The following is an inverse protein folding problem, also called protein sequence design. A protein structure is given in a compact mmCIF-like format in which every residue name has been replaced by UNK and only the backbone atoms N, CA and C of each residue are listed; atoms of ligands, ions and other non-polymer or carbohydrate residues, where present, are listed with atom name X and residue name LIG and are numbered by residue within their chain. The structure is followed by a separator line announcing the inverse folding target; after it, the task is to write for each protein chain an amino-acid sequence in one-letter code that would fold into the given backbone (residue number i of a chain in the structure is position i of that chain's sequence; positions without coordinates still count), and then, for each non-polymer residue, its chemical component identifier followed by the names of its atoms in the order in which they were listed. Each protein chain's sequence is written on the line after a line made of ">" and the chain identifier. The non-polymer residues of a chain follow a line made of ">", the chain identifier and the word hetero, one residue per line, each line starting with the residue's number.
data_IF_211045346183
#
_entry.id   IF_211045346183
#
_cell.length_a   1.000
_cell.length_b   1.000
_cell.length_c   1.000
_cell.angle_alpha   90.00
_cell.angle_beta   90.00
_cell.angle_gamma   90.00
#
_symmetry.space_group_name_H-M   'P 1'
#
loop_
_entity.id
_entity.type
_entity.pdbx_description
1 polymer ?
#
# COMPACT_ATOMS: atom_id res chain seq x y z
N UNK A 1 4.18 42.99 23.10
CA UNK A 1 5.35 41.71 23.06
C UNK A 1 3.87 41.26 22.38
N UNK A 2 3.72 40.15 21.27
CA UNK A 2 2.92 40.08 20.46
C UNK A 2 2.81 38.41 21.07
N UNK A 3 1.55 38.04 21.46
CA UNK A 3 1.29 36.27 21.84
C UNK A 3 1.38 35.70 20.43
N UNK A 4 2.38 34.60 20.66
CA UNK A 4 2.79 34.02 19.48
C UNK A 4 1.26 32.96 19.24
N UNK A 5 0.77 33.02 17.68
CA UNK A 5 -0.73 32.35 17.74
C UNK A 5 0.15 31.15 16.75
N UNK A 6 1.01 30.56 17.02
CA UNK A 6 1.38 29.47 16.04
C UNK A 6 1.20 28.13 16.94
N UNK A 7 0.70 27.96 17.93
CA UNK A 7 0.30 27.17 19.01
C UNK A 7 -1.18 26.43 18.33
N UNK A 8 -2.03 26.83 17.75
CA UNK A 8 -3.19 26.79 17.37
C UNK A 8 -3.49 25.86 15.52
N UNK A 9 -2.16 25.86 14.76
CA UNK A 9 -2.17 25.73 13.44
C UNK A 9 -1.53 24.22 13.56
N UNK A 10 -1.65 23.59 14.77
CA UNK A 10 -1.28 22.24 14.63
C UNK A 10 -2.31 21.51 15.20
N UNK A 11 -3.57 21.99 15.43
CA UNK A 11 -4.46 21.08 15.94
C UNK A 11 -5.64 20.65 15.34
N UNK A 12 -5.40 20.76 13.76
CA UNK A 12 -6.19 20.31 12.94
C UNK A 12 -6.07 19.88 11.88
N UNK A 13 -5.21 18.48 12.11
CA UNK A 13 -5.44 17.25 11.98
C UNK A 13 -6.62 16.80 12.35
N UNK A 14 -8.08 17.08 11.85
CA UNK A 14 -9.37 15.87 12.15
C UNK A 14 -9.42 14.34 12.28
N UNK A 15 -9.46 14.45 13.53
CA UNK A 15 -9.15 12.84 13.86
C UNK A 15 -10.18 12.26 12.93
N UNK A 16 -9.57 10.66 12.44
CA UNK A 16 -10.71 10.32 12.25
C UNK A 16 -11.69 9.72 13.43
N UNK A 17 -13.12 10.10 13.39
CA UNK A 17 -13.70 9.90 14.32
C UNK A 17 -14.06 8.31 14.81
N UNK A 18 -14.35 8.13 15.95
CA UNK A 18 -14.67 6.13 16.24
C UNK A 18 -15.66 6.37 15.34
N UNK A 19 -15.71 5.21 14.82
CA UNK A 19 -16.76 4.70 13.75
C UNK A 19 -18.17 3.58 14.81
N UNK A 20 -19.26 4.43 14.26
CA UNK A 20 -20.58 4.05 14.81
C UNK A 20 -20.27 2.55 14.71
N UNK A 21 -20.57 1.67 15.89
CA UNK A 21 -20.73 0.02 15.75
C UNK A 21 -21.68 -0.59 14.55
N UNK A 22 -21.03 -1.00 13.95
CA UNK A 22 -21.82 -1.55 12.65
C UNK A 22 -22.59 -2.50 13.64
N UNK A 23 -24.01 -2.99 13.00
CA UNK A 23 -24.44 -4.40 13.46
C UNK A 23 -24.00 -5.61 12.56
N UNK A 24 -23.39 -6.40 13.79
CA UNK A 24 -23.07 -7.74 12.87
C UNK A 24 -24.15 -8.45 11.79
N UNK A 25 -23.17 -8.48 11.21
CA UNK A 25 -23.87 -9.30 10.29
C UNK A 25 -25.00 -10.44 10.27
N UNK A 26 -26.20 -10.16 9.51
CA UNK A 26 -27.16 -11.18 9.82
C UNK A 26 -26.63 -12.23 8.86
N UNK A 27 -26.18 -13.09 9.61
CA UNK A 27 -25.62 -14.50 9.50
C UNK A 27 -26.71 -15.66 8.18
N UNK A 28 -27.48 -15.09 8.62
CA UNK A 28 -28.84 -15.86 7.18
C UNK A 28 -28.96 -15.43 5.70
N UNK A 29 -28.24 -13.77 5.68
CA UNK A 29 -28.70 -13.48 4.52
C UNK A 29 -26.88 -13.30 3.46
N UNK A 30 -27.52 -14.33 2.71
CA UNK A 30 -26.36 -13.90 1.38
C UNK A 30 -26.33 -13.09 0.57
N UNK A 31 -25.67 -12.15 0.85
CA UNK A 31 -25.54 -10.59 0.26
C UNK A 31 -24.93 -10.35 -1.31
N UNK A 32 -25.35 -9.82 -1.83
CA UNK A 32 -24.56 -10.12 -3.43
C UNK A 32 -24.02 -9.08 -3.69
N UNK A 33 -23.31 -9.53 -5.11
CA UNK A 33 -22.53 -7.77 -5.55
C UNK A 33 -23.29 -6.63 -5.62
N UNK A 34 -24.58 -6.78 -5.85
CA UNK A 34 -25.50 -5.37 -5.91
C UNK A 34 -26.01 -5.01 -4.56
N UNK A 35 -26.04 -5.98 -3.49
CA UNK A 35 -25.90 -5.10 -2.35
C UNK A 35 -24.66 -4.43 -2.14
N UNK A 36 -23.85 -4.92 -1.78
CA UNK A 36 -22.20 -4.00 -1.80
C UNK A 36 -21.90 -3.05 -2.40
N UNK A 37 -22.42 -2.94 -3.60
CA UNK A 37 -21.94 -1.99 -5.10
C UNK A 37 -22.98 -1.27 -4.18
N UNK A 38 -23.78 -1.24 -4.07
CA UNK A 38 -24.86 0.01 -3.64
C UNK A 38 -24.70 0.04 -2.26
N UNK A 39 -23.71 -0.55 -1.27
CA UNK A 39 -23.15 0.58 0.00
C UNK A 39 -22.13 1.51 0.10
N UNK A 40 -20.90 0.84 -0.95
CA UNK A 40 -19.75 1.28 -1.34
C UNK A 40 -20.59 2.70 -2.31
N UNK A 41 -21.12 2.56 -3.24
CA UNK A 41 -21.84 3.63 -3.50
C UNK A 41 -22.29 4.94 -2.48
N UNK A 42 -23.27 4.01 -1.73
CA UNK A 42 -23.76 5.18 -0.87
C UNK A 42 -22.20 5.72 0.54
N UNK A 43 -21.44 5.00 0.69
CA UNK A 43 -20.18 5.78 1.20
C UNK A 43 -19.74 6.93 0.31
N UNK A 44 -19.27 6.20 -0.86
CA UNK A 44 -18.69 7.35 -2.02
C UNK A 44 -19.11 8.62 -1.82
N UNK A 45 -20.81 8.63 -2.12
CA UNK A 45 -21.78 9.52 -2.54
C UNK A 45 -21.45 10.74 -1.23
N UNK A 46 -21.70 10.03 -0.16
CA UNK A 46 -21.46 10.59 1.69
C UNK A 46 -20.31 11.60 1.13
N UNK A 47 -19.64 11.27 1.26
CA UNK A 47 -17.82 11.18 1.19
C UNK A 47 -17.57 12.62 0.15
N UNK A 48 -17.85 12.73 -1.10
CA UNK A 48 -18.34 13.45 -2.05
C UNK A 48 -18.79 14.86 -1.80
N UNK A 49 -20.10 14.43 -1.11
CA UNK A 49 -21.19 15.45 -0.07
C UNK A 49 -20.34 16.36 0.84
N UNK A 50 -19.77 15.37 1.60
CA UNK A 50 -18.69 16.05 2.45
C UNK A 50 -17.28 16.84 1.88
N UNK A 51 -16.94 16.43 1.09
CA UNK A 51 -15.77 17.00 0.50
C UNK A 51 -16.21 18.60 -0.61
N UNK A 52 -17.27 18.50 -0.64
CA UNK A 52 -17.77 20.16 -1.69
C UNK A 52 -18.40 20.59 0.16
N UNK A 53 -18.75 19.92 0.89
CA UNK A 53 -18.55 20.92 2.19
C UNK A 53 -17.52 21.55 2.89
N UNK A 54 -16.32 21.36 2.32
CA UNK A 54 -15.21 21.59 2.67
C UNK A 54 -14.59 20.34 4.09
N UNK A 55 -15.05 19.06 4.25
CA UNK A 55 -14.43 18.32 4.63
C UNK A 55 -12.84 18.00 4.03
N UNK A 56 -11.76 17.73 4.69
CA UNK A 56 -10.39 17.78 3.72
C UNK A 56 -10.45 15.63 3.31
N UNK A 57 -9.55 15.67 2.45
CA UNK A 57 -9.87 14.87 1.68
C UNK A 57 -9.32 13.32 2.22
N UNK A 58 -9.90 12.06 2.42
CA UNK A 58 -9.40 11.23 2.69
C UNK A 58 -8.77 10.05 2.34
N UNK A 59 -7.11 10.56 2.26
CA UNK A 59 -6.47 9.66 1.66
C UNK A 59 -6.19 8.19 2.27
N UNK A 60 -6.50 7.59 3.48
CA UNK A 60 -5.95 6.25 3.69
C UNK A 60 -7.40 6.08 4.11
N UNK A 61 -7.69 4.23 3.66
CA UNK A 61 -8.59 3.72 4.26
C UNK A 61 -8.94 3.74 5.49
N UNK A 62 -10.43 3.63 5.22
CA UNK A 62 -11.42 3.73 6.26
C UNK A 62 -11.35 2.92 7.18
N UNK A 63 -10.66 2.55 8.64
CA UNK A 63 -10.84 1.07 9.20
C UNK A 63 -12.08 0.63 9.81
N UNK A 64 -13.17 1.35 9.63
CA UNK A 64 -14.50 1.08 9.49
C UNK A 64 -15.34 1.10 8.08
N UNK A 65 -14.47 -0.12 7.48
CA UNK A 65 -15.50 0.00 6.21
C UNK A 65 -15.89 -1.12 5.69
N UNK A 66 -17.24 -1.29 6.32
CA UNK A 66 -18.35 -2.06 6.15
C UNK A 66 -18.81 -2.95 5.20
N UNK A 67 -18.34 -2.60 3.91
CA UNK A 67 -18.29 -3.24 2.72
C UNK A 67 -17.04 -4.74 2.84
N UNK A 68 -16.10 -4.21 3.36
CA UNK A 68 -14.55 -4.88 3.83
C UNK A 68 -15.33 -6.23 4.86
N UNK A 69 -16.29 -6.72 5.07
CA UNK A 69 -17.07 -7.58 6.15
C UNK A 69 -15.89 -7.60 7.00
N UNK A 70 -14.73 -8.04 6.74
CA UNK A 70 -13.48 -8.67 7.78
C UNK A 70 -13.34 -7.52 8.57
N UNK A 71 -13.52 -5.74 8.58
CA UNK A 71 -13.10 -5.24 8.84
C UNK A 71 -13.94 -4.95 10.36
N UNK A 72 -15.20 -4.95 10.52
CA UNK A 72 -16.26 -4.72 11.30
C UNK A 72 -16.20 -5.46 12.62
N UNK A 73 -15.22 -6.84 12.47
CA UNK A 73 -14.26 -7.04 14.04
C UNK A 73 -12.87 -6.33 14.20
N UNK A 74 -12.64 -6.24 13.23
CA UNK A 74 -11.16 -6.34 13.51
C UNK A 74 -10.28 -4.68 13.45
N UNK A 75 -11.30 -3.53 13.85
CA UNK A 75 -11.07 -1.86 13.51
C UNK A 75 -11.24 -2.08 15.19
N UNK A 76 -10.19 -0.58 15.85
CA UNK A 76 -10.39 -0.21 16.89
C UNK A 76 -11.54 0.95 17.17
N UNK A 77 -12.42 0.16 18.10
CA UNK A 77 -13.57 1.08 18.63
C UNK A 77 -13.45 2.58 18.82
N UNK A 78 -12.02 2.86 20.04
CA UNK A 78 -11.62 3.81 20.59
C UNK A 78 -10.43 4.95 19.80
N UNK A 79 -10.64 6.05 19.57
CA UNK A 79 -9.61 7.10 18.79
C UNK A 79 -8.46 6.42 19.26
N UNK A 80 -7.53 6.72 18.14
CA UNK A 80 -6.20 6.21 18.34
C UNK A 80 -5.63 7.66 19.25
N UNK A 81 -5.04 7.13 20.04
CA UNK A 81 -3.98 8.00 20.71
C UNK A 81 -2.74 8.97 20.22
N UNK A 82 -2.69 9.30 19.69
CA UNK A 82 -1.30 10.34 19.19
C UNK A 82 -0.18 10.71 20.24
N UNK A 83 0.61 9.81 19.89
CA UNK A 83 2.07 10.26 20.83
C UNK A 83 3.30 10.96 20.10
N UNK A 84 3.66 11.83 20.65
CA UNK A 84 4.51 12.28 20.46
C UNK A 84 6.07 10.80 20.07
N UNK A 85 6.73 10.43 18.58
CA UNK A 85 7.65 9.62 18.28
C UNK A 85 8.58 9.92 19.22
N UNK A 86 9.12 8.70 19.94
CA UNK A 86 10.14 9.14 21.05
C UNK A 86 11.49 8.54 19.88
N UNK A 87 12.85 9.23 20.49
CA UNK A 87 14.11 8.89 19.84
C UNK A 87 14.08 7.45 19.24
N UNK A 88 13.18 6.47 19.64
CA UNK A 88 12.92 4.94 19.21
C UNK A 88 12.25 4.74 17.76
N UNK A 89 11.02 5.28 17.88
CA UNK A 89 10.14 5.66 16.44
C UNK A 89 10.75 5.80 15.10
N UNK A 90 12.03 6.88 16.24
CA UNK A 90 12.85 7.94 14.44
C UNK A 90 13.90 6.66 13.90
N UNK A 91 13.89 5.37 14.19
CA UNK A 91 15.14 4.76 13.46
C UNK A 91 14.33 3.40 13.15
N UNK A 92 14.55 2.93 12.01
CA UNK A 92 14.33 1.74 11.08
C UNK A 92 15.09 0.92 11.21
N UNK A 93 14.95 -0.62 11.14
CA UNK A 93 15.95 -1.37 10.89
C UNK A 93 16.88 -1.23 9.72
N UNK A 94 17.75 -1.44 9.45
CA UNK A 94 18.67 -1.03 7.90
C UNK A 94 19.12 -2.36 7.74
N UNK A 95 18.82 -2.95 6.42
CA UNK A 95 19.08 -4.33 5.80
C UNK A 95 20.36 -3.67 4.94
N UNK A 96 21.69 -4.79 4.99
CA UNK A 96 22.46 -4.52 4.11
C UNK A 96 22.49 -5.38 3.00
N UNK A 97 22.92 -5.18 1.86
CA UNK A 97 23.59 -5.81 0.30
C UNK A 97 23.68 -7.16 0.55
N UNK A 98 24.33 -7.62 1.68
CA UNK A 98 25.11 -9.04 2.12
C UNK A 98 23.22 -9.95 2.55
N UNK A 99 22.61 -8.86 3.49
CA UNK A 99 21.05 -9.87 3.40
C UNK A 99 19.89 -10.21 2.64
N UNK A 100 20.43 -9.93 1.83
CA UNK A 100 19.55 -9.90 0.23
C UNK A 100 20.46 -9.67 -0.93
N UNK A 101 19.79 -10.78 -1.74
CA UNK A 101 21.04 -10.97 -2.52
C UNK A 101 19.91 -10.85 -3.79
N UNK A 102 21.06 -10.23 -4.95
CA UNK A 102 20.13 -9.26 -6.15
C UNK A 102 18.89 -10.50 -6.52
N UNK A 103 19.60 -11.88 -6.88
CA UNK A 103 18.62 -12.40 -7.73
C UNK A 103 16.81 -12.58 -6.78
N UNK A 104 16.94 -12.19 -5.48
CA UNK A 104 16.16 -12.24 -4.72
C UNK A 104 14.30 -11.73 -5.54
N UNK A 105 14.75 -10.43 -6.38
CA UNK A 105 14.19 -9.80 -6.95
C UNK A 105 13.32 -10.13 -8.41
N UNK A 106 13.94 -11.48 -8.82
CA UNK A 106 13.53 -11.88 -9.79
C UNK A 106 13.04 -13.80 -9.41
N UNK A 107 11.32 -13.30 -9.64
CA UNK A 107 10.26 -13.84 -8.86
C UNK A 107 10.34 -15.41 -10.03
N UNK A 108 11.25 -15.36 -11.27
CA UNK A 108 11.07 -16.02 -12.66
C UNK A 108 12.02 -16.82 -12.67
N UNK A 109 12.97 -16.80 -11.81
CA UNK A 109 14.29 -17.97 -11.33
C UNK A 109 14.33 -18.74 -10.23
N UNK A 110 13.53 -18.21 -9.50
CA UNK A 110 13.47 -19.18 -7.94
C UNK A 110 13.45 -20.91 -8.15
N UNK A 111 13.21 -21.36 -9.42
CA UNK A 111 12.87 -22.82 -9.49
C UNK A 111 13.87 -23.55 -10.51
N UNK A 112 13.74 -24.51 -10.95
CA UNK A 112 14.33 -25.47 -11.91
C UNK A 112 13.92 -25.21 -13.70
N UNK A 113 12.55 -24.86 -13.07
CA UNK A 113 11.61 -24.31 -14.88
C UNK A 113 11.01 -22.81 -14.38
N UNK A 114 10.57 -22.26 -15.71
CA UNK A 114 9.55 -21.41 -16.07
C UNK A 114 8.20 -20.85 -15.48
N UNK A 115 7.84 -20.61 -14.95
CA UNK A 115 6.73 -20.04 -14.48
C UNK A 115 5.82 -19.51 -15.31
N UNK A 116 4.60 -19.67 -15.23
CA UNK A 116 3.63 -19.92 -16.25
C UNK A 116 2.93 -18.41 -16.66
N UNK A 117 2.54 -17.37 -17.33
CA UNK A 117 2.14 -15.88 -17.29
C UNK A 117 2.78 -15.18 -18.10
N UNK A 118 1.86 -13.90 -17.89
CA UNK A 118 2.80 -12.68 -18.93
C UNK A 118 3.82 -12.14 -17.72
N UNK A 119 5.07 -12.31 -18.45
CA UNK A 119 6.60 -11.72 -17.45
C UNK A 119 6.28 -10.33 -17.97
N UNK A 120 6.32 -10.09 -16.37
CA UNK A 120 6.05 -8.10 -16.16
C UNK A 120 7.49 -7.96 -15.55
N UNK A 121 7.83 -6.29 -15.77
CA UNK A 121 8.89 -5.95 -14.50
C UNK A 121 7.99 -5.01 -14.24
N UNK A 122 8.14 -4.60 -12.46
CA UNK A 122 7.73 -3.71 -11.96
C UNK A 122 9.23 -3.31 -11.20
N UNK A 123 8.96 -1.84 -12.04
CA UNK A 123 10.16 -0.68 -11.57
C UNK A 123 9.76 0.72 -11.03
N UNK A 124 10.35 1.38 -9.74
CA UNK A 124 10.17 2.42 -9.46
C UNK A 124 11.10 3.22 -8.57
N UNK A 125 10.36 4.26 -8.33
CA UNK A 125 11.33 4.56 -6.46
C UNK A 125 10.46 5.05 -5.23
N UNK A 126 11.46 4.55 -4.23
CA UNK A 126 10.09 5.15 -3.33
C UNK A 126 11.54 6.01 -2.72
N UNK A 127 10.42 7.12 -2.24
CA UNK A 127 10.47 8.37 -1.79
C UNK A 127 9.89 9.36 -0.58
N UNK A 128 10.77 9.99 0.20
CA UNK A 128 9.43 10.51 1.40
C UNK A 128 9.02 11.74 0.78
N UNK A 129 7.93 12.31 1.51
CA UNK A 129 6.81 13.55 1.63
C UNK A 129 7.60 14.71 0.93
N UNK A 130 9.09 14.52 1.17
CA UNK A 130 9.58 15.82 0.68
C UNK A 130 10.10 15.64 -0.75
N UNK A 131 9.89 14.10 -1.29
CA UNK A 131 10.04 13.89 -2.26
C UNK A 131 11.86 13.55 -2.52
N UNK A 132 12.01 13.12 -1.25
CA UNK A 132 14.03 12.63 -1.10
C UNK A 132 13.67 11.13 -1.69
N UNK A 133 14.96 10.59 -1.77
CA UNK A 133 15.10 8.95 -2.10
C UNK A 133 15.06 8.33 -1.06
N UNK A 134 14.44 7.02 -1.06
CA UNK A 134 14.56 6.48 1.00
C UNK A 134 15.49 5.57 0.16
N UNK A 135 16.77 5.59 0.20
CA UNK A 135 17.59 4.39 0.20
C UNK A 135 18.39 3.29 0.80
N UNK A 136 18.33 2.47 0.42
CA UNK A 136 19.32 1.16 2.04
C UNK A 136 18.17 0.79 2.45
N UNK A 137 16.69 0.82 1.67
CA UNK A 137 15.26 0.05 2.36
C UNK A 137 14.73 -0.92 2.13
N UNK A 138 14.54 -2.18 2.63
CA UNK A 138 14.20 -3.42 2.26
C UNK A 138 12.90 -3.00 1.86
N UNK A 139 12.35 -3.32 0.38
CA UNK A 139 11.51 -4.07 -0.40
C UNK A 139 11.36 -5.17 -0.16
N UNK A 140 10.15 -5.92 0.23
CA UNK A 140 9.30 -6.86 0.24
C UNK A 140 8.07 -7.20 -0.54
N UNK A 141 7.71 -8.13 -1.57
CA UNK A 141 6.36 -8.50 -2.12
C UNK A 141 6.14 -9.31 -2.29
N UNK A 142 4.84 -10.16 -2.41
CA UNK A 142 4.31 -11.31 -2.10
C UNK A 142 2.93 -11.31 -2.86
N UNK A 143 2.48 -11.97 -4.11
CA UNK A 143 1.30 -12.30 -4.84
C UNK A 143 0.97 -13.54 -5.20
N UNK A 144 -0.17 -14.05 -6.04
CA UNK A 144 -0.60 -15.24 -6.38
C UNK A 144 0.18 -15.50 -7.89
N UNK A 145 -0.02 -16.56 -8.44
CA UNK A 145 0.52 -16.79 -9.47
C UNK A 145 -0.62 -16.62 -10.83
N UNK A 146 -0.36 -16.66 -12.51
CA UNK A 146 -1.22 -16.02 -13.25
C UNK A 146 -2.67 -16.76 -13.12
N UNK A 147 -2.84 -17.91 -12.01
CA UNK A 147 -4.53 -17.85 -11.75
C UNK A 147 -4.91 -17.69 -11.05
N UNK A 148 -4.38 -16.64 -9.78
CA UNK A 148 -4.93 -16.35 -9.10
C UNK A 148 -4.52 -17.55 -7.70
N UNK A 149 -4.12 -17.94 -7.98
CA UNK A 149 -3.38 -18.98 -6.39
C UNK A 149 -2.26 -18.60 -6.01
N UNK A 150 -2.54 -18.54 -4.42
CA UNK A 150 -1.56 -18.08 -3.64
C UNK A 150 -0.91 -19.44 -3.51
N UNK A 151 0.52 -19.43 -3.21
CA UNK A 151 1.26 -20.59 -2.86
C UNK A 151 1.09 -20.67 -0.87
N UNK A 152 -0.53 -20.91 -0.51
CA UNK A 152 -0.90 -20.63 0.98
C UNK A 152 -1.23 -21.93 1.38
N UNK A 153 -0.70 -23.15 2.28
CA UNK A 153 -2.10 -23.77 2.69
C UNK A 153 -3.73 -23.72 3.40
N UNK A 154 -3.42 -22.35 3.47
CA UNK A 154 -4.98 -22.00 3.34
C UNK A 154 -6.05 -21.36 2.41
N UNK A 155 -5.10 -21.29 1.16
CA UNK A 155 -5.44 -20.71 -0.24
C UNK A 155 -6.36 -22.64 -0.59
N UNK A 156 -7.29 -22.21 -0.54
CA UNK A 156 -8.41 -23.47 -1.33
C UNK A 156 -8.98 -23.18 -2.66
N UNK A 157 -8.75 -21.89 -3.09
CA UNK A 157 -9.24 -21.97 -4.48
C UNK A 157 -8.52 -22.87 -5.33
N UNK A 158 -9.78 -22.98 -6.42
CA UNK A 158 -9.70 -24.70 -7.28
C UNK A 158 -9.05 -24.53 -8.73
N UNK A 159 -7.88 -22.82 -8.62
CA UNK A 159 -6.84 -22.74 -9.14
C UNK A 159 -5.69 -23.57 -9.28
N UNK A 160 -5.14 -24.06 -10.39
CA UNK A 160 -3.92 -24.63 -10.14
C UNK A 160 -2.74 -24.13 -9.37
N UNK A 161 -1.63 -24.70 -8.97
CA UNK A 161 -0.64 -23.98 -8.04
C UNK A 161 0.33 -24.56 -9.18
N UNK A 162 1.31 -23.03 -9.71
CA UNK A 162 2.26 -23.35 -10.82
C UNK A 162 3.28 -24.13 -9.82
N UNK A 163 4.05 -24.89 -10.05
CA UNK A 163 5.62 -25.57 -9.49
C UNK A 163 6.34 -24.66 -9.68
N UNK A 164 6.40 -23.62 -10.32
CA UNK A 164 7.78 -22.92 -10.62
C UNK A 164 7.45 -21.59 -10.22
N UNK A 165 6.24 -21.50 -9.54
CA UNK A 165 6.27 -20.12 -8.73
C UNK A 165 5.87 -20.65 -7.12
N UNK A 166 6.32 -19.30 -6.34
CA UNK A 166 6.39 -19.17 -5.16
C UNK A 166 5.72 -17.99 -4.70
N UNK A 167 5.78 -16.71 -5.98
CA UNK A 167 5.17 -15.31 -5.94
C UNK A 167 5.89 -14.58 -4.45
N UNK A 168 7.40 -14.59 -3.95
CA UNK A 168 6.97 -14.44 -2.99
C UNK A 168 8.88 -13.83 -3.74
N UNK A 169 9.11 -11.90 -3.14
CA UNK A 169 10.47 -11.42 -3.54
C UNK A 169 10.91 -10.39 -2.46
N UNK A 170 12.34 -10.06 -2.68
CA UNK A 170 12.71 -8.73 -1.66
C UNK A 170 14.22 -8.28 -2.28
N UNK A 171 14.24 -6.97 -2.50
CA UNK A 171 15.24 -6.32 -2.59
C UNK A 171 15.74 -5.11 -1.66
N UNK A 172 16.70 -4.49 -1.56
CA UNK A 172 17.28 -3.39 -1.28
C UNK A 172 17.00 -1.97 -2.00
N UNK A 173 16.47 -1.18 -1.95
CA UNK A 173 16.22 0.22 -2.58
C UNK A 173 18.17 1.00 -2.98
N UNK A 174 17.88 1.27 -4.31
CA UNK A 174 19.16 1.52 -4.60
C UNK A 174 19.52 3.45 -3.77
N UNK A 175 20.49 4.29 -4.61
CA UNK A 175 20.56 5.34 -3.89
C UNK A 175 19.92 6.54 -3.94
N UNK A 176 19.27 6.33 -5.39
CA UNK A 176 18.24 7.00 -5.74
C UNK A 176 16.76 6.91 -5.16
N UNK A 177 16.69 5.69 -4.38
CA UNK A 177 15.19 5.23 -3.92
C UNK A 177 14.67 4.26 -4.78
N UNK A 178 15.62 3.75 -6.03
CA UNK A 178 15.08 2.75 -7.02
C UNK A 178 14.74 1.34 -6.75
N UNK A 179 13.54 0.87 -7.32
CA UNK A 179 13.55 -0.73 -6.53
C UNK A 179 13.08 -1.64 -8.00
N UNK A 180 13.52 -2.59 -8.64
CA UNK A 180 12.96 -3.80 -9.62
C UNK A 180 12.95 -4.94 -8.88
N UNK A 181 11.50 -5.75 -9.88
CA UNK A 181 11.10 -6.93 -9.29
C UNK A 181 10.89 -7.34 -10.77
N UNK A 182 11.17 -8.53 -11.11
CA UNK A 182 10.83 -9.42 -12.42
C UNK A 182 9.84 -10.30 -11.87
N UNK A 183 8.94 -10.62 -12.27
CA UNK A 183 7.67 -11.32 -11.94
C UNK A 183 6.78 -11.66 -13.07
N UNK A 184 5.26 -12.50 -12.32
CA UNK A 184 4.45 -13.11 -13.57
C UNK A 184 3.89 -12.05 -12.92
N UNK A 185 2.66 -11.51 -14.47
CA UNK A 185 1.58 -11.07 -13.34
C UNK A 185 0.33 -11.68 -13.06
N UNK A 186 0.26 -11.43 -11.53
CA UNK A 186 -1.17 -12.13 -10.62
C UNK A 186 -2.14 -12.17 -11.81
N UNK A 187 -2.92 -12.83 -11.47
CA UNK A 187 -4.75 -13.36 -11.87
C UNK A 187 -5.20 -12.91 -10.45
N UNK A 188 -6.53 -12.30 -11.23
CA UNK A 188 -7.46 -12.06 -10.13
C UNK A 188 -7.92 -13.57 -9.24
N UNK A 189 -8.32 -13.62 -8.00
CA UNK A 189 -9.07 -14.62 -7.42
C UNK A 189 -10.11 -14.30 -6.42
N UNK A 190 -11.32 -15.31 -6.42
CA UNK A 190 -12.21 -15.00 -5.69
C UNK A 190 -11.87 -15.70 -4.36
N UNK A 191 -12.82 -14.47 -3.27
CA UNK A 191 -12.69 -14.50 -1.87
C UNK A 191 -14.27 -14.54 -1.13
N UNK A 192 -13.81 -14.96 0.34
CA UNK A 192 -15.16 -14.98 0.64
C UNK A 192 -15.63 -13.66 1.86
N UNK A 193 -15.53 -12.36 1.16
CA UNK A 193 -16.50 -11.48 1.84
C UNK A 193 -17.96 -11.81 1.17
N UNK A 194 -18.45 -11.47 0.17
CA UNK A 194 -19.94 -11.87 -0.24
C UNK A 194 -19.64 -12.63 -1.59
N UNK A 195 -21.16 -12.87 -1.71
CA UNK A 195 -21.39 -14.04 -2.87
C UNK A 195 -20.78 -13.03 -3.99
N UNK A 196 -20.17 -14.13 -4.77
CA UNK A 196 -19.29 -14.23 -5.76
C UNK A 196 -17.85 -12.81 -5.59
N UNK A 197 -17.53 -12.36 -4.90
CA UNK A 197 -16.63 -11.58 -4.40
C UNK A 197 -15.57 -11.56 -4.98
N UNK A 198 -14.68 -11.11 -5.94
CA UNK A 198 -13.12 -11.01 -6.19
C UNK A 198 -12.18 -10.00 -6.12
N UNK A 199 -11.40 -10.43 -6.17
CA UNK A 199 -10.00 -9.20 -5.78
C UNK A 199 -9.60 -9.06 -7.78
N UNK A 200 -9.30 -7.74 -7.83
CA UNK A 200 -8.21 -7.57 -8.86
C UNK A 200 -6.98 -7.95 -8.99
N UNK A 201 -6.20 -8.01 -9.53
CA UNK A 201 -4.74 -8.30 -10.03
C UNK A 201 -4.16 -7.38 -9.22
N UNK A 202 -2.94 -8.05 -8.06
CA UNK A 202 -2.52 -7.22 -7.11
C UNK A 202 -1.59 -7.89 -6.30
N UNK A 203 -0.38 -7.25 -6.28
CA UNK A 203 1.40 -7.62 -5.49
C UNK A 203 0.97 -6.93 -4.27
N UNK A 204 1.19 -7.05 -3.54
CA UNK A 204 1.10 -7.03 -1.98
C UNK A 204 2.74 -6.39 -1.95
N UNK A 205 2.92 -5.13 -1.01
CA UNK A 205 4.17 -4.88 -1.13
C UNK A 205 4.31 -4.44 0.22
N UNK A 206 5.77 -4.46 1.00
CA UNK A 206 5.83 -3.82 2.53
C UNK A 206 7.29 -3.42 2.51
N UNK A 207 7.67 -2.34 3.37
CA UNK A 207 8.68 -1.76 3.42
C UNK A 207 8.42 -0.78 5.08
N UNK A 208 9.36 -0.18 5.56
CA UNK A 208 9.77 0.24 6.49
C UNK A 208 10.28 1.72 6.25
N UNK A 209 10.59 1.96 5.23
CA UNK A 209 11.42 3.16 5.42
C UNK A 209 12.59 3.69 6.34
N UNK A 210 13.01 4.94 6.56
CA UNK A 210 13.81 5.15 7.44
C UNK A 210 13.33 5.59 8.66
N UNK A 211 12.39 5.75 8.99
CA UNK A 211 11.70 5.59 10.31
C UNK A 211 10.54 4.70 10.40
N UNK A 212 10.34 4.64 11.68
CA UNK A 212 9.30 3.11 11.84
C UNK A 212 8.07 3.26 11.98
N UNK A 213 7.67 4.95 11.96
CA UNK A 213 6.56 5.46 11.85
C UNK A 213 6.52 5.58 10.19
N UNK A 214 7.13 5.53 9.12
CA UNK A 214 6.90 4.97 7.83
C UNK A 214 6.36 3.61 7.43
N UNK A 215 6.31 2.98 8.64
CA UNK A 215 6.34 1.36 8.18
C UNK A 215 4.93 1.24 7.17
N UNK A 216 4.83 0.88 6.28
CA UNK A 216 3.77 0.80 5.37
C UNK A 216 3.41 -0.56 4.52
N UNK A 217 2.11 -1.53 4.79
CA UNK A 217 2.27 -2.12 3.57
C UNK A 217 0.91 -2.07 2.70
N UNK A 218 1.14 -2.16 1.37
CA UNK A 218 0.29 -1.99 0.98
C UNK A 218 -0.10 -2.61 -0.28
N UNK A 219 -0.95 -2.49 -1.30
CA UNK A 219 -1.16 -3.13 -2.70
C UNK A 219 -0.90 -2.24 -4.09
N UNK A 220 0.00 -3.00 -4.54
CA UNK A 220 -0.29 -2.37 -6.15
C UNK A 220 -1.57 -2.82 -7.05
N UNK A 221 -1.78 -2.48 -8.26
CA UNK A 221 -2.82 -2.34 -8.38
C UNK A 221 -2.79 -2.41 -10.30
N UNK A 222 -3.06 -2.82 -11.43
CA UNK A 222 -2.97 -2.88 -12.66
C UNK A 222 -3.49 -1.94 -13.40
N UNK A 223 -3.49 -0.95 -14.42
CA UNK A 223 -4.62 -0.22 -14.88
C UNK A 223 -5.40 -1.15 -15.65
N UNK A 224 -6.76 -0.03 -15.87
CA UNK A 224 -7.96 -0.46 -16.93
C UNK A 224 -8.66 -2.21 -15.81
N UNK A 225 -8.73 -2.25 -14.87
CA UNK A 225 -9.05 -4.17 -14.25
C UNK A 225 -10.65 -3.40 -13.90
N UNK A 226 -11.59 -4.61 -14.91
CA UNK A 226 -12.66 -4.20 -14.16
C UNK A 226 -13.09 -4.24 -13.00
N UNK A 227 -12.54 -4.92 -12.47
CA UNK A 227 -12.57 -5.35 -10.49
C UNK A 227 -12.63 -3.98 -9.25
N UNK A 228 -12.09 -2.89 -10.20
CA UNK A 228 -11.82 -1.87 -8.89
C UNK A 228 -13.15 -1.43 -8.12
N UNK A 229 -13.96 -0.96 -9.39
CA UNK A 229 -15.66 -0.81 -8.87
C UNK A 229 -16.25 -1.56 -7.78
N UNK A 230 -16.07 -3.00 -7.65
CA UNK A 230 -16.27 -4.19 -6.88
C UNK A 230 -15.73 -4.19 -5.57
N UNK A 231 -14.00 -3.99 -5.91
CA UNK A 231 -13.44 -4.31 -4.72
C UNK A 231 -13.57 -3.92 -3.77
N UNK A 232 -14.17 -4.45 -2.31
CA UNK A 232 -14.26 -3.56 -1.37
C UNK A 232 -13.28 -3.04 -0.57
N UNK A 233 -11.68 -3.79 -0.69
CA UNK A 233 -10.83 -3.40 -0.35
C UNK A 233 -10.50 -2.60 -1.22
N UNK A 234 -10.18 -2.43 -2.04
CA UNK A 234 -9.80 -0.98 -2.88
C UNK A 234 -10.78 -0.03 -3.02
N UNK A 235 -11.85 -0.20 -2.69
CA UNK A 235 -12.65 0.72 -2.32
C UNK A 235 -12.98 1.94 -0.78
N UNK A 236 -12.20 1.14 0.39
CA UNK A 236 -12.16 1.54 1.70
C UNK A 236 -11.19 2.68 1.62
N UNK A 237 -10.30 3.15 0.49
CA UNK A 237 -10.01 4.56 0.32
C UNK A 237 -10.88 5.43 -0.58
N UNK A 238 -11.52 6.19 -0.04
CA UNK A 238 -12.81 6.92 -0.88
C UNK A 238 -12.71 7.61 -1.89
N UNK A 239 -11.30 8.21 -1.16
CA UNK A 239 -10.69 9.25 -2.27
C UNK A 239 -10.08 8.62 -3.60
N UNK A 240 -10.61 9.38 -5.21
CA UNK A 240 -10.25 8.53 -6.39
C UNK A 240 -9.07 8.58 -6.35
N UNK A 241 -8.06 10.14 -5.66
CA UNK A 241 -7.16 10.79 -6.56
C UNK A 241 -6.07 9.81 -5.40
N UNK A 242 -6.26 9.29 -4.32
CA UNK A 242 -5.03 8.22 -3.66
C UNK A 242 -5.54 6.84 -3.73
N UNK A 243 -6.94 6.12 -4.34
CA UNK A 243 -7.02 5.40 -5.24
C UNK A 243 -6.19 4.76 -6.27
N UNK A 244 -6.24 5.52 -7.14
CA UNK A 244 -4.85 6.18 -8.40
C UNK A 244 -3.28 5.95 -8.05
N UNK A 245 -3.19 6.61 -7.10
CA UNK A 245 -1.91 6.18 -6.50
C UNK A 245 -1.44 4.73 -6.33
N UNK A 246 -2.69 3.91 -5.89
CA UNK A 246 -1.86 2.39 -5.91
C UNK A 246 -2.00 1.82 -7.26
N UNK A 247 -2.40 2.15 -8.22
CA UNK A 247 -2.52 2.05 -9.75
C UNK A 247 -0.94 2.46 -10.44
N UNK A 248 -0.38 1.01 -10.97
CA UNK A 248 0.79 0.69 -11.51
C UNK A 248 0.53 1.85 -12.96
N UNK A 249 1.46 2.41 -13.73
CA UNK A 249 1.68 3.07 -15.16
C UNK A 249 2.29 1.99 -15.84
N UNK A 250 1.69 1.83 -16.96
CA UNK A 250 2.63 0.78 -18.17
C UNK A 250 3.48 1.73 -18.96
N UNK A 251 5.07 1.36 -18.91
CA UNK A 251 5.98 2.12 -19.44
C UNK A 251 6.91 1.18 -20.20
N UNK A 252 6.41 1.61 -21.70
CA UNK A 252 7.20 1.16 -22.71
C UNK A 252 9.23 1.10 -22.87
N UNK A 253 9.72 2.07 -22.24
CA UNK A 253 10.88 1.80 -21.87
C UNK A 253 11.17 1.06 -20.68
N UNK A 254 10.77 0.60 -20.13
CA UNK A 254 11.03 -0.31 -18.57
C UNK A 254 10.81 -1.91 -19.32
N UNK A 255 9.98 -1.89 -20.58
CA UNK A 255 9.67 -3.76 -21.46
C UNK A 255 11.34 -4.06 -21.88
N UNK A 256 11.18 -5.58 -21.96
CA UNK A 256 12.20 -5.88 -22.31
C UNK A 256 11.55 -6.93 -23.65
N UNK A 257 12.65 -6.51 -25.00
CA UNK A 257 12.28 -7.22 -26.09
C UNK A 257 11.99 -8.40 -26.44
N UNK A 258 10.80 -9.14 -26.64
CA UNK A 258 10.49 -10.20 -26.69
C UNK A 258 10.48 -10.91 -24.93
N UNK A 259 10.46 -10.09 -24.09
CA UNK A 259 10.74 -11.19 -23.25
C UNK A 259 9.07 -10.63 -21.43
N UNK A 260 9.52 -9.53 -22.18
CA UNK A 260 8.91 -9.39 -21.02
C UNK A 260 7.88 -7.44 -20.61
N UNK A 261 6.66 -7.15 -19.53
CA UNK A 261 6.48 -5.80 -20.52
C UNK A 261 6.53 -4.95 -18.67
N UNK A 262 6.82 -3.80 -19.35
CA UNK A 262 6.95 -2.96 -18.10
C UNK A 262 6.01 -2.13 -17.38
N UNK A 263 6.30 -2.45 -15.92
CA UNK A 263 5.10 -1.50 -15.46
C UNK A 263 5.69 -0.29 -14.11
N UNK A 264 5.84 1.11 -14.05
CA UNK A 264 6.48 2.04 -13.20
C UNK A 264 5.21 2.34 -11.95
N UNK A 265 5.59 2.15 -10.63
CA UNK A 265 5.01 2.50 -9.51
C UNK A 265 5.77 3.00 -8.80
N UNK A 266 5.61 4.26 -8.18
CA UNK A 266 6.76 5.13 -7.39
C UNK A 266 5.61 5.61 -5.94
N UNK A 267 6.34 5.07 -4.96
CA UNK A 267 5.76 4.75 -3.61
C UNK A 267 6.49 5.75 -2.80
N UNK A 268 5.16 6.87 -2.30
CA UNK A 268 5.52 8.03 -1.28
C UNK A 268 5.57 7.84 -0.04
N UNK A 269 6.42 7.58 1.11
CA UNK A 269 6.00 7.44 2.31
C UNK A 269 6.02 8.97 3.21
N UNK A 270 5.71 8.68 4.11
CA UNK A 270 5.34 10.35 5.34
C UNK A 270 6.51 10.91 5.24
N UNK A 271 6.86 12.13 4.84
CA UNK A 271 7.88 13.14 5.10
C UNK A 271 8.46 12.62 6.32
N UNK A 272 9.57 12.83 6.53
CA UNK A 272 10.74 13.23 7.93
C UNK A 272 10.47 15.01 7.77
N UNK A 273 9.21 14.90 9.10
CA UNK A 273 9.15 16.54 9.37
C UNK A 273 9.86 16.52 10.55
N UNK A 274 11.32 16.76 10.40
CA UNK A 274 12.02 17.14 11.33
C UNK A 274 11.95 18.45 12.30
N UNK A 275 11.38 18.24 13.60
CA UNK A 275 11.22 19.69 14.19
C UNK A 275 12.80 20.37 14.40
N UNK A 276 12.44 21.59 13.79
CA UNK A 276 13.53 22.52 13.88
C UNK A 276 14.87 22.61 15.06
N UNK A 277 15.43 22.55 15.04
CA UNK A 277 16.63 22.39 16.25
C UNK A 277 17.85 23.66 15.89
N UNK A 278 17.79 24.51 17.25
CA UNK A 278 18.36 25.54 17.00
C UNK A 278 20.25 26.15 16.43
N UNK A 279 20.57 24.76 16.18
CA UNK A 279 21.88 23.93 15.65
C UNK A 279 21.73 24.46 14.28
N UNK A 280 20.89 24.92 13.57
CA UNK A 280 20.75 25.26 12.71
C UNK A 280 20.55 26.83 12.23
N UNK A 281 20.02 27.73 13.10
CA UNK A 281 20.72 28.92 13.27
C UNK A 281 22.20 29.64 13.22
N UNK A 282 23.21 28.78 13.68
CA UNK A 282 24.71 28.95 13.54
C UNK A 282 24.72 28.14 12.28
N UNK A 283 25.14 28.45 11.37
CA UNK A 283 25.40 27.89 10.19
C UNK A 283 26.85 27.66 10.11
N UNK A 284 27.73 26.25 10.28
CA UNK A 284 28.96 26.06 9.33
C UNK A 284 30.12 26.97 10.18
N UNK A 285 30.09 27.68 11.31
CA UNK A 285 30.99 28.44 12.14
C UNK A 285 30.75 27.68 13.67
N UNK A 286 31.11 26.18 14.08
CA UNK A 286 31.43 25.59 15.14
C UNK A 286 32.30 24.84 15.31
N UNK A 287 33.50 24.28 14.86
CA UNK A 287 34.63 23.40 14.75
C UNK A 287 36.00 24.61 14.45
N UNK A 288 36.41 25.13 15.44
CA UNK A 288 37.58 25.94 16.14
C UNK A 288 37.79 25.44 17.70
N UNK A 289 38.18 24.35 18.09
CA UNK A 289 39.46 24.48 19.07
C UNK A 289 39.92 23.05 18.65
#
# INVERSE_FOLDING_TARGET
>A
MPQDDTAQALESEELVPPAEPHAAHDAGKVETQADLSAEIKAIGDKYAEALKNGKAPETMPRLDYAPYRSSILRHPTKSLHHADPETIELYSPAFGHQDVHALESDLTIQHNGEPQGERIIVSGRVLDGDGRPVAGQLVEIWQANAAGRYSHKRDQHPAPLDPNFTGVGRCITGADGSYSFTTIKPGAYPWKNHLNAWRPAHIHFSMFGSEFTQRIVTQMYFPGDQLFPLDPIYQSIVDQDARDRLVATYDHELTSPEWALGYKWDIILTGSKRTWTENEAYGDAGDEE
#
